data_IF_495788915965
#
_entry.id   IF_495788915965
#
_cell.length_a   1.000
_cell.length_b   1.000
_cell.length_c   1.000
_cell.angle_alpha   90.00
_cell.angle_beta   90.00
_cell.angle_gamma   90.00
#
_symmetry.space_group_name_H-M   'P 1'
#
loop_
_entity.id
_entity.type
_entity.pdbx_description
1 polymer ?
#
# COMPACT_ATOMS: atom_id res chain seq x y z
N UNK A 1 -2.30 -12.45 -3.00
CA UNK A 1 -2.06 -10.82 -2.37
C UNK A 1 -2.81 -11.74 -0.36
N UNK A 2 -1.62 -11.92 -0.01
CA UNK A 2 -2.19 -12.42 1.37
C UNK A 2 -3.35 -11.49 2.01
N UNK A 3 -4.43 -11.86 2.46
CA UNK A 3 -5.39 -10.82 3.13
C UNK A 3 -5.08 -10.47 4.29
N UNK A 4 -5.10 -9.61 4.63
CA UNK A 4 -4.13 -9.11 5.98
C UNK A 4 -4.44 -9.61 7.52
N UNK A 5 -5.79 -9.68 7.15
CA UNK A 5 -5.76 -10.78 8.46
C UNK A 5 -5.39 -12.07 8.52
N UNK A 6 -5.30 -12.95 7.91
CA UNK A 6 -4.92 -14.06 7.86
C UNK A 6 -2.69 -14.20 8.37
N UNK A 7 -2.64 -13.01 7.77
CA UNK A 7 -1.18 -12.56 8.21
C UNK A 7 -1.41 -12.04 9.56
N UNK A 8 -1.89 -11.18 10.08
CA UNK A 8 -2.37 -10.67 11.18
C UNK A 8 -2.19 -11.63 12.43
N UNK A 9 -3.12 -12.80 12.18
CA UNK A 9 -3.34 -13.91 13.01
C UNK A 9 -2.27 -15.05 13.11
N UNK A 10 -1.16 -15.08 11.84
CA UNK A 10 -0.16 -15.97 11.97
C UNK A 10 0.86 -15.43 13.05
N UNK A 11 0.99 -14.12 12.47
CA UNK A 11 1.91 -12.95 13.73
C UNK A 11 1.48 -12.99 15.03
N UNK A 12 0.14 -13.11 15.36
CA UNK A 12 -0.36 -13.10 16.63
C UNK A 12 0.04 -14.35 17.45
N UNK A 13 -0.22 -15.54 16.46
CA UNK A 13 0.15 -17.00 17.14
C UNK A 13 1.41 -17.23 16.98
N UNK A 14 2.45 -16.64 16.40
CA UNK A 14 3.88 -17.03 15.97
C UNK A 14 4.74 -16.15 17.53
N UNK A 15 3.75 -15.01 17.98
CA UNK A 15 4.26 -14.12 19.09
C UNK A 15 3.61 -14.78 20.41
N UNK A 16 2.46 -15.08 20.23
CA UNK A 16 1.68 -15.66 21.52
C UNK A 16 2.34 -17.34 21.81
N UNK A 17 3.26 -17.84 20.97
CA UNK A 17 3.84 -19.16 21.43
C UNK A 17 5.82 -18.50 22.18
N UNK A 18 6.07 -16.89 21.33
CA UNK A 18 7.26 -16.93 22.32
C UNK A 18 6.69 -16.36 23.32
N UNK A 19 5.85 -15.90 23.77
CA UNK A 19 5.21 -15.46 25.28
C UNK A 19 4.86 -16.39 25.99
N UNK A 20 3.87 -17.74 25.51
CA UNK A 20 3.68 -18.45 26.45
C UNK A 20 4.38 -19.72 26.30
N UNK A 21 5.87 -20.10 25.85
CA UNK A 21 6.99 -20.34 25.94
C UNK A 21 7.12 -20.62 27.49
N UNK A 22 7.03 -22.37 27.75
CA UNK A 22 7.49 -22.91 29.14
C UNK A 22 9.15 -22.52 29.79
N UNK A 23 9.27 -21.52 29.18
CA UNK A 23 11.51 -21.46 29.12
C UNK A 23 11.07 -20.23 30.24
N UNK A 24 12.15 -20.01 30.99
CA UNK A 24 12.68 -19.01 31.57
C UNK A 24 13.63 -18.04 30.94
N UNK A 25 13.54 -18.10 29.89
CA UNK A 25 13.76 -17.39 28.48
C UNK A 25 14.33 -16.00 28.92
N UNK A 26 15.54 -15.18 29.35
CA UNK A 26 15.99 -13.78 29.54
C UNK A 26 15.47 -12.87 28.99
N UNK A 27 14.73 -11.98 29.66
CA UNK A 27 13.80 -10.73 28.94
C UNK A 27 14.28 -10.19 27.60
N UNK A 28 15.82 -9.77 27.61
CA UNK A 28 16.53 -9.50 26.19
C UNK A 28 16.57 -10.59 24.95
N UNK A 29 16.21 -11.94 25.11
CA UNK A 29 15.93 -12.95 24.21
C UNK A 29 15.08 -12.61 24.01
N UNK A 30 14.33 -12.87 24.50
CA UNK A 30 12.61 -12.70 23.89
C UNK A 30 12.56 -11.45 23.04
N UNK A 31 12.97 -9.96 23.45
CA UNK A 31 13.30 -8.71 22.47
C UNK A 31 13.51 -9.05 21.44
N UNK A 32 14.80 -9.65 21.25
CA UNK A 32 15.69 -9.88 20.17
C UNK A 32 14.64 -10.79 19.11
N UNK A 33 14.25 -12.19 19.54
CA UNK A 33 13.03 -12.97 18.96
C UNK A 33 12.25 -12.18 18.11
N UNK A 34 10.85 -11.35 19.12
CA UNK A 34 10.53 -10.98 19.01
C UNK A 34 10.70 -9.65 17.83
N UNK A 35 11.97 -8.85 17.80
CA UNK A 35 12.40 -8.22 16.65
C UNK A 35 12.73 -8.76 15.59
N UNK A 36 13.30 -9.65 15.47
CA UNK A 36 13.83 -10.82 14.25
C UNK A 36 12.45 -10.98 13.28
N UNK A 37 11.14 -11.43 14.59
CA UNK A 37 10.11 -11.87 14.01
C UNK A 37 9.67 -10.81 13.07
N UNK A 38 9.23 -9.41 13.58
CA UNK A 38 8.85 -8.31 12.80
C UNK A 38 9.35 -8.05 11.89
N UNK A 39 10.93 -8.08 11.85
CA UNK A 39 11.73 -7.25 10.84
C UNK A 39 11.04 -8.47 9.28
N UNK A 40 11.04 -9.81 9.59
CA UNK A 40 11.03 -10.96 8.84
C UNK A 40 9.53 -10.77 8.26
N UNK A 41 8.42 -10.27 9.00
CA UNK A 41 7.22 -9.90 9.09
C UNK A 41 6.69 -8.56 7.99
N UNK A 42 7.56 -7.97 8.53
CA UNK A 42 7.52 -6.57 7.41
C UNK A 42 8.22 -6.82 6.19
N UNK A 43 9.56 -7.30 5.98
CA UNK A 43 9.63 -7.77 5.16
C UNK A 43 8.94 -8.70 3.56
N UNK A 44 8.07 -9.41 5.06
CA UNK A 44 7.21 -10.01 3.49
C UNK A 44 5.59 -8.97 3.10
N UNK A 45 5.84 -7.87 4.14
CA UNK A 45 5.04 -7.18 3.25
C UNK A 45 5.38 -6.07 2.01
N UNK A 46 4.62 -5.58 1.18
CA UNK A 46 5.12 -4.42 0.34
C UNK A 46 4.86 -3.46 0.88
N UNK A 47 5.59 -2.86 1.39
CA UNK A 47 5.27 -1.70 2.66
C UNK A 47 6.59 -0.64 1.55
N UNK A 48 5.64 0.83 1.46
CA UNK A 48 6.90 1.86 1.05
C UNK A 48 6.75 2.60 2.20
N UNK A 49 7.35 3.71 2.32
CA UNK A 49 7.89 4.62 3.50
C UNK A 49 6.26 5.42 3.00
N UNK A 50 5.66 6.69 4.18
CA UNK A 50 4.90 7.21 4.48
C UNK A 50 5.14 8.32 3.35
N UNK A 51 6.20 8.72 3.23
CA UNK A 51 6.87 10.01 2.17
C UNK A 51 7.00 9.85 1.02
N UNK A 52 6.86 8.40 0.50
CA UNK A 52 7.05 7.75 -0.58
C UNK A 52 5.64 7.45 -1.23
N UNK A 53 4.53 6.96 -0.37
CA UNK A 53 3.17 7.08 -0.54
C UNK A 53 2.33 8.20 -1.09
N UNK A 54 2.72 9.49 0.09
CA UNK A 54 2.25 10.59 -0.10
C UNK A 54 2.80 11.44 -1.29
N UNK A 55 4.11 11.06 -2.00
CA UNK A 55 4.50 11.73 -3.25
C UNK A 55 3.87 10.56 -4.26
N UNK A 56 3.64 9.69 -4.11
CA UNK A 56 3.10 9.02 -5.11
C UNK A 56 1.85 9.53 -5.49
N UNK A 57 0.97 9.41 -4.12
CA UNK A 57 -0.59 10.31 -3.99
C UNK A 57 -0.58 11.85 -4.49
N UNK A 58 0.30 12.81 -5.13
CA UNK A 58 0.63 14.23 -5.44
C UNK A 58 0.75 13.81 -6.95
N UNK A 59 1.98 12.60 -7.55
CA UNK A 59 1.76 12.46 -8.82
C UNK A 59 0.32 12.25 -9.47
N UNK A 60 -0.30 11.30 -8.66
CA UNK A 60 -1.64 11.08 -9.08
C UNK A 60 -2.67 11.96 -9.33
N UNK A 61 -2.87 12.92 -8.20
CA UNK A 61 -3.43 13.91 -8.37
C UNK A 61 -3.39 14.64 -9.57
N UNK A 62 -2.14 15.00 -9.73
CA UNK A 62 -1.60 15.96 -11.17
C UNK A 62 -1.95 14.78 -11.93
N UNK A 63 -1.67 13.72 -12.17
CA UNK A 63 -2.13 12.76 -13.62
C UNK A 63 -3.26 13.06 -13.61
N UNK A 64 -4.17 12.97 -12.97
CA UNK A 64 -5.67 13.27 -12.75
C UNK A 64 -6.15 14.26 -13.73
N UNK A 65 -5.62 15.43 -12.79
CA UNK A 65 -5.95 16.77 -13.43
C UNK A 65 -6.09 16.71 -14.82
N UNK A 66 -4.56 16.60 -15.54
CA UNK A 66 -4.15 16.43 -16.61
C UNK A 66 -4.99 15.61 -17.70
N UNK A 67 -5.12 14.89 -16.77
CA UNK A 67 -6.44 13.84 -17.81
C UNK A 67 -7.85 14.52 -18.19
N UNK A 68 -8.18 14.81 -17.19
CA UNK A 68 -9.46 15.84 -17.41
C UNK A 68 -9.29 17.03 -18.25
N UNK A 69 -8.48 17.70 -17.93
CA UNK A 69 -7.81 19.01 -18.96
C UNK A 69 -7.83 18.43 -20.58
N UNK A 70 -6.98 17.02 -20.84
CA UNK A 70 -6.79 16.54 -22.26
C UNK A 70 -8.06 15.70 -22.25
N UNK A 71 -9.27 15.46 -21.79
CA UNK A 71 -10.64 14.64 -22.03
C UNK A 71 -11.64 16.28 -22.64
N UNK A 72 -11.16 17.35 -22.17
CA UNK A 72 -11.84 18.57 -22.00
C UNK A 72 -11.75 19.08 -23.77
N UNK A 73 -10.37 19.18 -23.91
CA UNK A 73 -9.65 19.56 -24.95
C UNK A 73 -10.17 18.48 -26.14
N UNK A 74 -10.27 17.59 -25.87
CA UNK A 74 -10.20 16.17 -27.00
C UNK A 74 -11.78 16.06 -27.42
N UNK A 75 -13.19 16.60 -26.09
CA UNK A 75 -14.27 17.13 -26.57
C UNK A 75 -14.46 18.14 -27.09
N UNK A 76 -14.08 19.18 -27.31
CA UNK A 76 -14.06 20.50 -27.67
C UNK A 76 -13.65 20.28 -29.37
N UNK A 77 -12.06 19.61 -29.71
CA UNK A 77 -12.22 19.34 -30.87
C UNK A 77 -12.68 18.16 -31.38
N UNK A 78 -13.81 16.91 -30.99
CA UNK A 78 -14.45 16.72 -32.14
C UNK A 78 -16.08 17.16 -31.54
N UNK A 79 -16.25 18.01 -30.69
CA UNK A 79 -17.89 19.04 -30.85
C UNK A 79 -17.03 20.20 -32.51
N UNK A 80 -15.86 20.32 -32.47
CA UNK A 80 -15.70 21.33 -33.87
C UNK A 80 -15.21 20.51 -35.52
N UNK A 81 -15.24 18.98 -34.95
CA UNK A 81 -14.62 18.30 -35.94
C UNK A 81 -16.11 17.45 -36.27
N UNK A 82 -17.05 17.31 -35.63
CA UNK A 82 -18.46 16.54 -35.84
C UNK A 82 -18.89 17.74 -37.27
N UNK A 83 -19.40 17.00 -38.76
CA UNK A 83 -19.73 17.96 -39.51
C UNK A 83 -20.59 18.62 -39.26
N UNK A 84 -20.94 19.55 -39.89
CA UNK A 84 -22.25 20.46 -40.25
C UNK A 84 -22.83 19.98 -40.55
N UNK A 85 -23.62 18.62 -40.16
CA UNK A 85 -24.68 18.34 -40.86
C UNK A 85 -25.97 18.66 -40.60
N UNK A 86 -26.18 19.77 -41.09
CA UNK A 86 -27.48 20.58 -41.75
C UNK A 86 -26.75 21.96 -42.18
N UNK A 87 -26.30 21.76 -43.99
CA UNK A 87 -27.06 22.73 -44.96
C UNK A 87 -26.92 22.15 -46.34
#
# INVERSE_FOLDING_TARGET
MLAPKAFLDALSDQASRLFSGDTAAPRAELESQFKVLMQGAFSKLDLVSREEFDSQMVVLARTRARLEALEQQFAELEARMAPSAKE
#
